data_IF_042853996565
#
_entry.id   IF_042853996565
#
_cell.length_a   1.000
_cell.length_b   1.000
_cell.length_c   1.000
_cell.angle_alpha   90.00
_cell.angle_beta   90.00
_cell.angle_gamma   90.00
#
_symmetry.space_group_name_H-M   'P 1'
#
loop_
_entity.id
_entity.type
_entity.pdbx_description
1 polymer ?
#
# COMPACT_ATOMS: atom_id res chain seq x y z
N UNK A 1 5.85 5.40 -11.04
CA UNK A 1 5.80 3.99 -11.87
C UNK A 1 4.19 3.52 -11.90
N UNK A 2 3.93 2.49 -12.62
CA UNK A 2 3.02 1.89 -12.85
C UNK A 2 2.10 1.10 -11.57
N UNK A 3 1.53 1.39 -10.88
CA UNK A 3 1.12 0.03 -9.28
C UNK A 3 1.33 -1.51 -9.37
N UNK A 4 1.16 -1.78 -11.09
CA UNK A 4 1.82 -3.42 -11.30
C UNK A 4 3.24 -3.67 -10.85
N UNK A 5 3.53 -2.46 -11.77
CA UNK A 5 5.31 -2.36 -11.85
C UNK A 5 5.93 -2.53 -9.96
N UNK A 6 5.23 -1.65 -9.54
CA UNK A 6 6.03 -1.77 -8.13
C UNK A 6 5.45 -2.90 -7.38
N UNK A 7 4.38 -3.56 -7.00
CA UNK A 7 3.84 -4.76 -6.82
C UNK A 7 4.19 -6.07 -7.36
N UNK A 8 4.89 -5.96 -8.51
CA UNK A 8 5.79 -7.20 -8.49
C UNK A 8 7.57 -7.23 -8.43
N UNK A 9 7.28 -5.86 -7.87
CA UNK A 9 9.00 -5.75 -7.59
C UNK A 9 9.12 -5.91 -5.57
N UNK A 10 8.36 -5.43 -5.18
CA UNK A 10 7.95 -5.12 -3.40
C UNK A 10 7.05 -5.64 -3.21
N UNK A 11 7.06 -6.87 -1.99
CA UNK A 11 6.02 -7.52 -1.19
C UNK A 11 5.52 -6.31 -0.30
N UNK A 12 4.67 -5.96 -0.20
CA UNK A 12 3.63 -5.05 0.87
C UNK A 12 3.39 -6.35 2.23
N UNK A 13 3.41 -6.97 2.17
CA UNK A 13 2.31 -8.12 2.98
C UNK A 13 3.23 -8.19 4.58
N UNK A 14 2.41 -8.33 5.32
CA UNK A 14 3.73 -7.87 6.93
C UNK A 14 3.76 -6.20 7.21
N UNK A 15 3.39 -5.31 6.45
CA UNK A 15 3.77 -4.20 6.51
C UNK A 15 2.70 -3.20 7.64
N UNK A 16 3.38 -2.74 7.98
CA UNK A 16 2.19 -2.38 9.27
C UNK A 16 1.53 -0.93 8.55
N UNK A 17 0.57 -0.77 8.32
CA UNK A 17 0.04 0.91 7.86
C UNK A 17 -0.44 1.70 9.45
N UNK A 18 0.44 2.55 9.57
CA UNK A 18 0.21 3.83 10.18
C UNK A 18 -0.62 4.61 10.43
N UNK A 19 -0.60 5.36 8.83
CA UNK A 19 -1.78 6.09 8.52
C UNK A 19 -2.31 6.01 7.37
N UNK A 20 -3.72 6.85 6.99
CA UNK A 20 -4.14 7.01 5.39
C UNK A 20 -4.76 8.24 5.73
N UNK A 21 -3.99 8.75 4.12
CA UNK A 21 -4.77 10.23 3.69
C UNK A 21 -5.14 9.72 2.60
N UNK A 22 -6.77 10.80 1.95
CA UNK A 22 -7.30 10.37 0.98
C UNK A 22 -7.45 12.09 0.77
N UNK A 23 -6.35 12.06 -0.34
CA UNK A 23 -6.45 13.62 -1.05
C UNK A 23 -7.29 13.54 -1.81
N UNK A 24 -7.88 14.98 -2.60
CA UNK A 24 -8.69 15.27 -4.34
C UNK A 24 -8.17 13.95 -5.45
N UNK A 25 -7.21 13.94 -5.54
CA UNK A 25 -6.50 13.04 -6.76
C UNK A 25 -5.11 11.85 -6.10
N UNK A 26 -5.39 12.15 -5.17
CA UNK A 26 -4.11 11.07 -4.23
C UNK A 26 -4.50 10.06 -3.01
N UNK A 27 -3.98 8.91 -2.78
CA UNK A 27 -4.40 8.28 -1.79
C UNK A 27 -2.91 7.63 -0.85
N UNK A 28 -2.60 8.17 0.24
CA UNK A 28 -1.08 8.14 0.90
C UNK A 28 -1.30 7.01 1.77
N UNK A 29 -0.61 6.29 2.11
CA UNK A 29 -0.24 4.90 3.43
C UNK A 29 1.09 5.74 3.64
N UNK A 30 1.30 5.40 5.27
CA UNK A 30 2.36 5.95 5.79
C UNK A 30 2.39 4.18 6.59
N UNK A 31 3.72 3.43 6.34
CA UNK A 31 3.69 2.32 6.61
C UNK A 31 5.50 2.03 7.56
N UNK A 32 5.48 1.23 8.22
CA UNK A 32 6.24 0.14 8.68
C UNK A 32 6.43 -1.13 7.51
N UNK A 33 7.44 -1.15 6.46
CA UNK A 33 7.24 -1.44 5.79
C UNK A 33 8.32 -2.99 6.23
N UNK A 34 7.74 -4.17 6.03
CA UNK A 34 8.34 -5.37 6.25
C UNK A 34 9.27 -5.65 5.26
N UNK A 35 10.90 -5.47 5.40
CA UNK A 35 12.16 -5.61 4.52
C UNK A 35 12.56 -6.23 4.45
N UNK A 36 12.29 -7.68 5.70
CA UNK A 36 12.87 -8.88 5.46
C UNK A 36 12.32 -10.09 4.41
N UNK A 37 11.18 -9.87 4.17
CA UNK A 37 10.59 -10.71 3.21
C UNK A 37 10.98 -9.99 1.78
N UNK A 38 11.73 -8.93 1.44
CA UNK A 38 12.38 -8.77 0.04
C UNK A 38 13.17 -9.63 -0.57
N UNK A 39 13.34 -9.72 -1.61
CA UNK A 39 13.76 -10.08 -2.91
C UNK A 39 15.43 -9.32 -3.06
N UNK A 40 16.17 -9.60 -2.07
CA UNK A 40 17.48 -8.90 -1.71
C UNK A 40 17.90 -8.80 -0.17
N UNK A 41 17.39 -8.77 0.51
CA UNK A 41 16.90 -8.07 2.21
C UNK A 41 18.29 -9.20 3.07
N UNK A 42 19.06 -7.94 3.42
CA UNK A 42 20.37 -8.81 3.96
C UNK A 42 20.46 -8.75 5.96
N UNK A 43 20.74 -9.31 6.58
CA UNK A 43 20.37 -9.38 8.07
C UNK A 43 21.22 -8.24 8.55
N UNK A 44 22.21 -7.12 7.76
CA UNK A 44 22.55 -6.14 8.41
C UNK A 44 21.60 -5.24 8.05
N UNK A 45 20.64 -5.37 7.54
CA UNK A 45 19.74 -4.23 6.90
C UNK A 45 18.51 -4.52 8.26
N UNK A 46 18.25 -2.91 8.33
CA UNK A 46 16.95 -2.75 9.09
C UNK A 46 15.84 -3.88 8.55
N UNK A 47 14.92 -4.91 9.57
CA UNK A 47 13.70 -5.52 9.12
C UNK A 47 12.79 -4.72 9.18
N UNK A 48 12.79 -3.57 9.84
CA UNK A 48 11.30 -2.93 9.63
C UNK A 48 12.14 -1.24 9.08
N UNK A 49 11.29 -0.90 8.09
CA UNK A 49 11.28 0.69 7.69
C UNK A 49 10.92 1.68 7.72
N UNK A 50 10.36 2.83 8.26
CA UNK A 50 9.30 3.84 8.02
C UNK A 50 9.58 3.76 5.85
N UNK A 51 8.11 4.22 5.25
CA UNK A 51 7.78 4.34 4.08
C UNK A 51 6.21 5.22 3.77
N UNK A 52 6.54 5.66 2.16
CA UNK A 52 5.58 6.17 2.07
C UNK A 52 5.11 5.93 1.37
N UNK A 53 3.78 5.11 0.86
CA UNK A 53 3.62 4.41 -0.40
C UNK A 53 2.21 5.66 -1.22
N UNK A 54 2.61 6.44 -2.18
CA UNK A 54 1.31 7.01 -2.73
C UNK A 54 1.06 7.03 -3.84
N UNK A 55 -0.73 6.89 -4.35
CA UNK A 55 -1.15 6.68 -5.65
C UNK A 55 -1.35 8.46 -5.88
N UNK A 56 -1.09 8.32 -7.45
CA UNK A 56 -1.18 9.73 -7.66
C UNK A 56 -2.71 9.21 -9.14
N UNK A 57 -3.09 11.02 -9.20
CA UNK A 57 -3.83 10.36 -10.38
C UNK A 57 -5.05 9.41 -9.91
N UNK A 58 -5.86 9.60 -8.98
CA UNK A 58 -6.79 8.78 -8.29
C UNK A 58 -8.14 9.21 -8.59
N UNK A 59 -8.95 8.01 -9.72
CA UNK A 59 -9.85 8.45 -10.11
C UNK A 59 -11.16 8.30 -8.99
N UNK A 60 -11.02 7.23 -8.79
CA UNK A 60 -11.81 6.56 -7.78
C UNK A 60 -11.26 5.55 -6.51
N UNK A 61 -12.03 6.06 -5.29
CA UNK A 61 -11.90 5.11 -4.21
C UNK A 61 -12.67 4.13 -3.29
N UNK A 62 -12.96 3.44 -2.54
CA UNK A 62 -13.92 2.70 -2.04
C UNK A 62 -13.18 2.15 -0.70
N UNK A 63 -13.40 2.30 0.35
CA UNK A 63 -12.57 1.90 1.64
C UNK A 63 -14.12 0.95 2.21
N UNK A 64 -13.68 -0.27 2.70
CA UNK A 64 -14.94 -1.63 3.36
C UNK A 64 -14.02 -1.70 4.79
N UNK A 65 -14.71 -1.45 5.59
CA UNK A 65 -15.83 -0.17 6.12
C UNK A 65 -15.06 1.12 5.73
N UNK A 66 -16.43 2.10 6.05
CA UNK A 66 -15.89 3.46 5.67
C UNK A 66 -15.50 4.19 6.53
N UNK A 67 -15.75 3.27 8.16
CA UNK A 67 -15.26 4.21 9.16
C UNK A 67 -14.57 2.90 9.97
N UNK A 68 -12.88 2.86 10.05
CA UNK A 68 -12.20 1.74 10.75
C UNK A 68 -11.12 2.52 11.58
N UNK A 69 -10.00 2.15 12.51
CA UNK A 69 -9.61 1.90 12.67
C UNK A 69 -8.04 1.52 12.84
N UNK A 70 -6.78 2.32 12.53
CA UNK A 70 -5.64 1.52 12.56
C UNK A 70 -4.96 0.94 14.11
N UNK A 71 -5.02 -0.20 14.58
CA UNK A 71 -3.96 -0.32 15.45
C UNK A 71 -3.47 -1.55 15.16
N UNK A 72 -1.93 -1.14 14.66
CA UNK A 72 -0.87 -2.39 13.85
C UNK A 72 -1.38 -3.04 13.09
N UNK A 73 -2.69 -2.44 12.10
CA UNK A 73 -3.27 -3.36 11.38
C UNK A 73 -2.16 -3.58 9.98
N UNK A 74 -1.95 -4.84 9.78
CA UNK A 74 -1.06 -5.07 8.92
C UNK A 74 -1.45 -5.58 7.40
N UNK A 75 -1.09 -5.16 6.17
CA UNK A 75 -1.39 -5.26 4.96
C UNK A 75 -1.04 -6.79 4.78
N UNK A 76 -2.29 -7.49 4.32
CA UNK A 76 -2.85 -9.26 4.05
C UNK A 76 -1.89 -9.00 2.49
N UNK A 77 -2.69 -8.25 1.69
CA UNK A 77 -2.82 -8.51 0.45
C UNK A 77 -2.26 -6.86 -0.36
N UNK A 78 -1.65 -6.61 -1.50
CA UNK A 78 -1.38 -5.41 -1.96
C UNK A 78 -1.44 -6.01 -3.20
N UNK A 79 -2.36 -5.64 -4.48
CA UNK A 79 -2.07 -6.10 -6.09
C UNK A 79 -2.45 -4.88 -6.67
N UNK A 80 -2.32 -4.89 -8.07
CA UNK A 80 -2.81 -4.31 -8.78
C UNK A 80 -2.68 -4.86 -10.39
N UNK A 81 -4.33 -4.83 -11.41
CA UNK A 81 -4.35 -5.35 -12.21
C UNK A 81 -4.66 -3.91 -13.30
N UNK A 82 -4.32 -3.88 -14.70
CA UNK A 82 -4.77 -3.23 -15.91
C UNK A 82 -5.87 -2.85 -15.56
N UNK A 83 -6.81 -1.50 -15.88
CA UNK A 83 -8.17 -1.52 -16.09
C UNK A 83 -8.48 -0.85 -17.37
N UNK A 84 -8.06 0.24 -17.34
CA UNK A 84 -7.46 -0.07 -18.94
C UNK A 84 -5.89 1.34 -19.17
N UNK A 85 -5.56 1.72 -20.67
CA UNK A 85 -4.40 1.79 -21.30
C UNK A 85 -3.72 2.89 -20.24
N UNK A 86 -4.50 3.91 -19.25
CA UNK A 86 -3.88 4.91 -18.75
C UNK A 86 -3.85 4.19 -16.94
N UNK A 87 -4.83 3.61 -16.40
CA UNK A 87 -5.69 3.34 -15.06
C UNK A 87 -4.92 1.81 -14.84
N UNK A 88 -4.77 1.61 -13.47
CA UNK A 88 -4.85 0.75 -13.00
C UNK A 88 -5.54 0.36 -11.56
N UNK A 89 -6.35 -0.68 -11.53
CA UNK A 89 -7.28 -1.20 -10.41
C UNK A 89 -6.35 -1.56 -9.05
N UNK A 90 -6.00 -1.18 -7.93
CA UNK A 90 -5.54 -1.28 -6.96
C UNK A 90 -6.68 -2.06 -6.16
N UNK A 91 -6.21 -3.41 -5.16
CA UNK A 91 -6.51 -3.38 -4.19
C UNK A 91 -6.34 -4.05 -3.16
N UNK A 92 -6.22 -3.72 -1.46
CA UNK A 92 -5.21 -3.53 -0.97
C UNK A 92 -6.30 -3.75 0.63
N UNK A 93 -5.71 -5.25 1.15
CA UNK A 93 -6.16 -5.52 2.06
C UNK A 93 -5.53 -5.42 3.25
N UNK A 94 -5.80 -4.80 4.38
CA UNK A 94 -5.42 -4.55 5.67
C UNK A 94 -6.09 -5.44 6.76
N UNK A 95 -5.00 -6.03 7.60
CA UNK A 95 -6.26 -6.80 8.89
C UNK A 95 -5.70 -6.05 10.11
N UNK A 96 -6.45 -6.02 11.02
CA UNK A 96 -6.89 -4.82 12.44
C UNK A 96 -6.62 -6.75 13.23
N UNK A 97 -6.69 -6.20 14.31
CA UNK A 97 -7.39 -7.64 15.59
C UNK A 97 -8.70 -7.70 15.31
N UNK A 98 -9.84 -7.14 15.38
CA UNK A 98 -11.24 -7.00 15.27
C UNK A 98 -11.44 -6.83 13.63
N UNK A 99 -10.92 -5.75 12.87
CA UNK A 99 -11.43 -5.27 11.56
C UNK A 99 -10.28 -5.90 10.32
N UNK A 100 -11.42 -6.37 9.20
CA UNK A 100 -10.91 -5.85 7.62
C UNK A 100 -10.94 -5.19 7.17
N UNK A 101 -10.22 -3.80 6.94
CA UNK A 101 -10.48 -2.99 6.10
C UNK A 101 -9.65 -3.05 4.45
N UNK A 102 -10.94 -3.14 3.72
CA UNK A 102 -10.18 -3.19 1.97
C UNK A 102 -10.45 -2.06 1.46
N UNK A 103 -9.30 -1.20 0.93
CA UNK A 103 -9.18 -0.46 -0.47
C UNK A 103 -9.04 -0.65 -1.60
N UNK A 104 -10.04 -0.27 -2.35
CA UNK A 104 -9.74 -0.68 -3.53
C UNK A 104 -9.72 1.04 -4.25
N UNK A 105 -9.10 1.56 -5.23
CA UNK A 105 -9.31 2.67 -5.86
C UNK A 105 -8.71 1.98 -7.37
N UNK A 106 -8.58 3.11 -8.14
CA UNK A 106 -8.01 3.28 -9.53
C UNK A 106 -7.22 4.41 -10.05
N UNK A 107 -5.77 4.36 -10.13
CA UNK A 107 -4.55 5.11 -10.11
C UNK A 107 -4.27 5.07 -11.08
N UNK A 108 -3.80 6.16 -11.93
CA UNK A 108 -2.31 6.04 -12.66
C UNK A 108 -0.80 5.45 -12.42
N UNK A 109 -0.79 6.16 -11.11
CA UNK A 109 0.72 5.86 -11.11
C UNK A 109 0.60 5.77 -9.57
N UNK A 110 2.11 5.15 -9.25
CA UNK A 110 2.60 4.98 -8.11
C UNK A 110 3.90 5.21 -7.46
N UNK A 111 3.81 6.30 -6.51
CA UNK A 111 5.30 6.06 -5.90
C UNK A 111 5.29 5.28 -4.34
N UNK A 112 6.78 4.47 -4.20
CA UNK A 112 7.66 4.68 -2.55
C UNK A 112 8.41 5.04 -3.04
N UNK A 113 8.41 5.21 -1.07
CA UNK A 113 9.95 6.37 -0.65
C UNK A 113 10.11 5.58 0.74
N UNK A 114 11.04 4.86 0.91
CA UNK A 114 11.73 4.76 2.39
C UNK A 114 12.64 5.73 3.51
N UNK A 115 11.90 6.01 4.27
CA UNK A 115 12.88 6.79 5.30
C UNK A 115 14.72 5.85 5.49
N UNK A 116 15.26 6.82 4.90
CA UNK A 116 16.78 6.43 5.60
C UNK A 116 16.80 6.77 6.99
#
# INVERSE_FOLDING_TARGET
MKPTELFNQINFHDSIVNEIFFGRNELILKLEFCNWKQSGYSEVEPELLEGILTFINVQEHMTRPPVFLLENNEILEANAILYNEMLEQIKIVITGEDDVIVINLKAQEVTWVTAS
#
